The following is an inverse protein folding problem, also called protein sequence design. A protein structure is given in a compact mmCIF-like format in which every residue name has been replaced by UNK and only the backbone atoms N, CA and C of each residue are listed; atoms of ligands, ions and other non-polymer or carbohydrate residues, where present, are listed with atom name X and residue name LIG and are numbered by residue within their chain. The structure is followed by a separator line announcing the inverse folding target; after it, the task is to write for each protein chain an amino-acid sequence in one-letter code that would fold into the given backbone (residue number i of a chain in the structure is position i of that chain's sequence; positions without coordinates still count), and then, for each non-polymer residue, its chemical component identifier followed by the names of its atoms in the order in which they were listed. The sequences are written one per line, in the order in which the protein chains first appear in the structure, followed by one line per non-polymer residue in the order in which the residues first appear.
data_IF_577475920087
#
_entry.id   IF_577475920087
#
_cell.length_a   1.000
_cell.length_b   1.000
_cell.length_c   1.000
_cell.angle_alpha   90.00
_cell.angle_beta   90.00
_cell.angle_gamma   90.00
#
_symmetry.space_group_name_H-M   'P 1'
#
loop_
_entity.id
_entity.type
_entity.pdbx_description
1 polymer ?
#
# COMPACT_ATOMS: atom_id res chain seq x y z
N UNK A 1 17.51 0.17 24.12
CA UNK A 1 16.63 -0.59 23.30
C UNK A 1 16.10 -0.09 22.06
N UNK A 2 16.41 -1.28 21.09
CA UNK A 2 15.61 -0.85 20.01
C UNK A 2 14.38 -0.64 19.70
N UNK A 3 13.86 0.18 19.70
CA UNK A 3 12.35 0.80 19.20
C UNK A 3 12.06 -0.42 17.93
N UNK A 4 12.22 -1.55 17.69
CA UNK A 4 11.81 -1.97 16.60
C UNK A 4 9.98 -1.96 16.27
N UNK A 5 9.22 -1.36 16.49
CA UNK A 5 7.72 -0.63 16.99
C UNK A 5 7.11 0.20 16.64
N UNK A 6 6.58 -0.03 15.59
CA UNK A 6 5.92 1.08 14.76
C UNK A 6 6.91 1.25 13.44
N UNK A 7 6.72 0.37 12.35
CA UNK A 7 6.48 0.25 11.29
C UNK A 7 5.40 0.82 11.05
N UNK A 8 4.35 1.88 11.23
CA UNK A 8 3.40 1.99 10.64
C UNK A 8 2.99 1.87 9.37
N UNK A 9 1.84 0.23 8.54
CA UNK A 9 2.10 0.34 7.27
C UNK A 9 1.04 1.21 6.60
N UNK A 10 0.65 2.48 7.40
CA UNK A 10 -0.39 3.54 7.01
C UNK A 10 0.62 4.12 6.45
N UNK A 11 2.31 4.23 6.72
CA UNK A 11 3.38 5.05 6.31
C UNK A 11 3.95 4.82 5.25
N UNK A 12 3.50 3.91 4.52
CA UNK A 12 3.93 3.51 3.45
C UNK A 12 3.69 4.89 2.01
N UNK A 13 4.61 4.96 1.23
CA UNK A 13 4.43 6.19 0.77
C UNK A 13 4.63 5.62 -0.91
N UNK A 14 3.97 6.12 -1.89
CA UNK A 14 4.45 5.43 -3.39
C UNK A 14 5.18 6.05 -3.54
N UNK A 15 6.43 5.27 -3.98
CA UNK A 15 7.45 6.41 -4.90
C UNK A 15 7.54 6.18 -6.79
N UNK A 16 6.84 5.12 -6.87
CA UNK A 16 7.23 4.60 -8.34
C UNK A 16 6.06 3.77 -9.02
N UNK A 17 5.32 4.16 -9.97
CA UNK A 17 4.19 3.67 -10.74
C UNK A 17 4.49 3.17 -12.09
N UNK A 18 4.46 1.55 -12.33
CA UNK A 18 4.57 1.09 -13.48
C UNK A 18 2.94 0.36 -13.53
N UNK A 19 2.73 0.66 -14.96
CA UNK A 19 1.80 -0.19 -15.59
C UNK A 19 2.15 -0.55 -16.67
N UNK A 20 2.35 -2.64 -16.81
CA UNK A 20 2.43 -3.80 -17.28
C UNK A 20 1.17 -4.61 -18.07
N UNK A 21 1.01 -5.16 -18.93
CA UNK A 21 0.03 -5.50 -19.34
C UNK A 21 -0.53 -6.41 -17.84
N UNK A 22 -0.28 -6.99 -17.47
CA UNK A 22 -0.90 -7.90 -15.76
C UNK A 22 -1.06 -6.48 -14.75
N UNK A 23 -1.27 -5.56 -14.78
CA UNK A 23 -1.84 -4.55 -14.34
C UNK A 23 -1.09 -3.40 -13.59
N UNK A 24 -1.20 -2.79 -12.22
CA UNK A 24 -0.06 -1.74 -12.09
C UNK A 24 0.69 -2.44 -10.90
N UNK A 25 2.06 -2.11 -11.16
CA UNK A 25 2.66 -2.01 -10.22
C UNK A 25 3.28 -1.05 -9.44
N UNK A 26 3.69 -0.75 -7.82
CA UNK A 26 3.51 0.01 -7.23
C UNK A 26 4.94 0.00 -6.16
N UNK A 27 6.12 0.74 -6.52
CA UNK A 27 6.92 0.37 -5.26
C UNK A 27 6.64 1.72 -4.33
N UNK A 28 6.69 1.03 -2.85
CA UNK A 28 6.03 1.80 -1.99
C UNK A 28 7.61 2.15 -0.87
N UNK A 29 7.86 3.15 0.09
CA UNK A 29 8.87 3.32 0.63
C UNK A 29 8.45 3.88 2.30
N UNK A 30 8.56 3.26 3.11
CA UNK A 30 8.08 4.03 4.20
C UNK A 30 9.30 5.37 4.83
N UNK A 31 9.04 6.08 5.79
CA UNK A 31 10.05 7.25 6.25
C UNK A 31 11.50 5.97 7.17
N UNK A 32 10.84 4.81 7.49
CA UNK A 32 12.09 4.38 8.36
C UNK A 32 13.51 3.26 7.52
N UNK A 33 12.87 3.37 5.81
CA UNK A 33 13.92 2.62 5.09
C UNK A 33 13.26 1.33 4.21
N UNK A 34 12.09 0.84 4.97
CA UNK A 34 11.70 -0.85 4.61
C UNK A 34 10.90 -0.12 3.31
N UNK A 35 10.96 -1.23 2.33
CA UNK A 35 10.34 -1.45 0.72
C UNK A 35 9.39 -1.90 0.74
N UNK A 36 8.08 -1.78 0.04
CA UNK A 36 6.99 -2.73 -0.49
C UNK A 36 6.91 -2.84 -1.82
N UNK A 37 6.45 -4.20 -2.51
CA UNK A 37 6.09 -4.31 -3.39
C UNK A 37 4.59 -4.48 -4.20
N UNK A 38 3.59 -3.35 -3.98
CA UNK A 38 1.95 -3.36 -4.63
C UNK A 38 1.91 -3.79 -6.02
N UNK A 39 1.63 -5.23 -6.39
CA UNK A 39 1.14 -5.57 -7.84
C UNK A 39 -0.69 -5.34 -8.12
N UNK A 40 -1.22 -5.54 -9.05
CA UNK A 40 -2.55 -5.53 -9.18
C UNK A 40 -3.23 -6.62 -8.19
N UNK A 41 -2.69 -8.00 -8.34
CA UNK A 41 -2.79 -9.06 -7.83
C UNK A 41 -3.33 -9.20 -6.18
N UNK A 42 -2.22 -8.15 -5.33
CA UNK A 42 -1.93 -8.28 -4.14
C UNK A 42 -3.03 -6.89 -3.70
N UNK A 43 -3.60 -5.85 -4.55
CA UNK A 43 -4.26 -5.16 -4.05
C UNK A 43 -5.67 -5.44 -3.62
N UNK A 44 -6.59 -6.62 -4.17
CA UNK A 44 -7.47 -7.00 -4.13
C UNK A 44 -7.52 -7.98 -2.43
N UNK A 45 -6.12 -7.86 -1.94
CA UNK A 45 -6.10 -8.74 -0.35
C UNK A 45 -5.26 -7.69 0.56
N UNK A 46 -5.10 -6.51 -0.28
CA UNK A 46 -4.20 -5.09 0.99
C UNK A 46 -5.35 -3.84 1.04
N UNK A 47 -6.84 -3.78 0.62
CA UNK A 47 -7.20 -3.23 0.81
C UNK A 47 -7.95 -3.30 2.56
N UNK A 48 -7.79 -2.40 3.21
CA UNK A 48 -8.50 -2.82 4.57
C UNK A 48 -9.01 -1.60 4.41
N UNK A 49 -10.22 -2.44 4.41
CA UNK A 49 -12.56 -1.56 4.51
C UNK A 49 -12.25 -0.29 3.88
N UNK A 50 -12.35 -0.30 2.39
CA UNK A 50 -12.45 0.57 1.37
C UNK A 50 -14.25 1.33 2.18
N UNK A 51 -14.71 1.35 2.93
CA UNK A 51 -15.87 1.39 3.86
C UNK A 51 -16.72 2.27 2.73
N UNK A 52 -17.42 1.61 2.22
CA UNK A 52 -18.02 2.10 1.25
C UNK A 52 -19.17 2.54 1.86
N UNK A 53 -19.22 4.29 2.02
CA UNK A 53 -20.41 4.81 2.00
C UNK A 53 -21.37 4.95 0.98
N UNK A 54 -22.39 3.92 0.77
CA UNK A 54 -23.47 4.10 0.30
C UNK A 54 -24.54 5.00 1.46
N UNK A 55 -24.66 5.91 0.58
CA UNK A 55 -25.80 6.76 1.11
C UNK A 55 -26.28 6.89 -0.26
N UNK A 56 -27.52 6.44 -0.22
CA UNK A 56 -28.40 6.37 -1.21
C UNK A 56 -29.50 8.14 -0.56
N UNK A 57 -29.23 9.24 -0.93
CA UNK A 57 -30.02 10.13 -1.42
C UNK A 57 -30.38 10.07 -2.59
#
# INVERSE_FOLDING_TARGET
MHSRDLHDPLSMTVVSSHRTSEGVVSYLRCSCGVWEVRTARMVGLATPGRRSKMTID
#
